data_IF_234277934179
#
_entry.id   IF_234277934179
#
_cell.length_a   1.000
_cell.length_b   1.000
_cell.length_c   1.000
_cell.angle_alpha   90.00
_cell.angle_beta   90.00
_cell.angle_gamma   90.00
#
_symmetry.space_group_name_H-M   'P 1'
#
loop_
_entity.id
_entity.type
_entity.pdbx_description
1 polymer ?
#
# COMPACT_ATOMS: atom_id res chain seq x y z
N UNK A 1 1.24 -1.87 -27.00
CA UNK A 1 1.31 -2.87 -26.02
C UNK A 1 -0.23 -2.39 -25.07
N UNK A 2 -1.14 -3.49 -25.00
CA UNK A 2 -1.89 -2.93 -24.27
C UNK A 2 -1.76 -3.00 -22.79
N UNK A 3 -2.59 -2.17 -22.28
CA UNK A 3 -2.50 -1.79 -21.06
C UNK A 3 -2.76 -2.83 -19.79
N UNK A 4 -2.03 -3.48 -18.85
CA UNK A 4 -2.52 -4.40 -17.56
C UNK A 4 -3.32 -3.76 -17.14
N UNK A 5 -4.58 -4.13 -16.30
CA UNK A 5 -5.63 -4.09 -16.21
C UNK A 5 -5.09 -4.97 -14.64
N UNK A 6 -5.19 -4.27 -13.56
CA UNK A 6 -5.12 -4.65 -12.31
C UNK A 6 -5.85 -4.41 -11.32
N UNK A 7 -6.57 -4.92 -10.74
CA UNK A 7 -7.26 -4.84 -9.87
C UNK A 7 -7.20 -4.20 -8.35
N UNK A 8 -5.88 -4.65 -8.15
CA UNK A 8 -5.43 -4.14 -6.76
C UNK A 8 -3.49 -4.25 -6.94
N UNK A 9 -2.93 -3.16 -6.49
CA UNK A 9 -1.82 -3.06 -6.35
C UNK A 9 -0.88 -2.72 -5.08
N UNK A 10 0.29 -4.12 -5.06
CA UNK A 10 0.62 -3.27 -3.51
C UNK A 10 2.25 -2.85 -3.69
N UNK A 11 2.14 -1.55 -3.24
CA UNK A 11 3.62 -0.31 -3.06
C UNK A 11 4.44 -1.39 -2.29
N UNK A 12 5.64 -1.25 -2.41
CA UNK A 12 6.98 -1.86 -1.72
C UNK A 12 7.76 -0.46 -1.95
N UNK A 13 8.86 -0.43 -0.49
CA UNK A 13 8.34 -0.96 0.35
C UNK A 13 7.35 0.18 0.94
N UNK A 14 6.76 -0.67 2.38
CA UNK A 14 5.83 0.08 3.37
C UNK A 14 6.22 1.59 3.70
N UNK A 15 7.35 1.66 4.06
CA UNK A 15 7.91 2.75 4.65
C UNK A 15 8.65 3.99 3.72
N UNK A 16 8.40 3.56 2.49
CA UNK A 16 8.27 4.25 1.45
C UNK A 16 7.05 4.66 0.34
N UNK A 17 6.30 3.56 0.79
CA UNK A 17 5.21 3.48 -0.38
C UNK A 17 3.91 4.61 -0.27
N UNK A 18 3.69 5.54 0.61
CA UNK A 18 3.18 7.02 0.41
C UNK A 18 3.72 7.94 -0.56
N UNK A 19 5.34 8.04 -1.16
CA UNK A 19 5.35 8.06 -2.29
C UNK A 19 4.88 8.33 -3.61
N UNK A 20 4.68 6.80 -3.72
CA UNK A 20 3.87 6.30 -4.79
C UNK A 20 2.19 6.54 -4.82
N UNK A 21 1.93 6.49 -3.55
CA UNK A 21 0.31 6.50 -3.59
C UNK A 21 -0.63 7.07 -4.25
N UNK A 22 -0.02 8.29 -4.28
CA UNK A 22 -1.62 9.60 -4.92
C UNK A 22 -1.01 9.05 -6.64
N UNK A 23 0.15 8.65 -7.20
CA UNK A 23 0.85 8.26 -8.73
C UNK A 23 -0.18 6.85 -8.93
N UNK A 24 -0.42 5.87 -7.93
CA UNK A 24 -1.24 4.67 -8.21
C UNK A 24 -2.73 5.32 -8.14
N UNK A 25 -3.02 5.64 -7.27
CA UNK A 25 -4.59 5.80 -7.06
C UNK A 25 -5.33 7.10 -7.69
N UNK A 26 -4.33 7.44 -8.21
CA UNK A 26 -4.63 8.50 -9.81
C UNK A 26 -5.52 7.89 -10.68
N UNK A 27 -4.33 6.72 -11.12
CA UNK A 27 -4.49 5.76 -12.78
C UNK A 27 -6.21 5.21 -12.37
N UNK A 28 -6.72 4.94 -10.88
CA UNK A 28 -7.77 3.98 -10.98
C UNK A 28 -8.28 4.70 -9.76
N UNK A 29 -9.28 5.62 -9.10
CA UNK A 29 -9.71 5.65 -8.12
C UNK A 29 -10.73 4.48 -7.48
N UNK A 30 -11.01 3.53 -7.54
CA UNK A 30 -11.50 2.54 -7.24
C UNK A 30 -10.39 0.88 -7.49
N UNK A 31 -9.58 1.22 -7.42
CA UNK A 31 -7.98 -0.28 -7.98
C UNK A 31 -8.03 0.19 -5.97
N UNK A 32 -7.72 -1.31 -5.99
CA UNK A 32 -7.12 -1.46 -4.53
C UNK A 32 -5.74 -1.33 -4.46
N UNK A 33 -5.22 -0.29 -3.06
CA UNK A 33 -3.89 -0.66 -3.50
C UNK A 33 -3.55 -0.84 -2.02
N UNK A 34 -2.61 -1.31 -1.38
CA UNK A 34 -2.03 -2.22 -0.43
C UNK A 34 -0.32 -1.73 -0.14
N UNK A 35 -0.18 -1.37 0.85
CA UNK A 35 1.76 -1.43 1.39
C UNK A 35 2.13 -2.36 2.17
N UNK A 36 3.83 -3.15 1.39
CA UNK A 36 3.80 -3.74 2.04
C UNK A 36 5.21 -3.67 2.18
N UNK A 37 6.16 -4.63 2.82
CA UNK A 37 7.12 -4.78 3.55
C UNK A 37 7.90 -3.55 4.63
N UNK A 38 8.89 -4.34 5.19
CA UNK A 38 9.21 -3.61 6.63
C UNK A 38 8.31 -2.84 7.41
N UNK A 39 7.42 -3.37 7.45
CA UNK A 39 5.94 -2.94 7.88
C UNK A 39 6.34 -3.44 9.56
N UNK A 40 7.24 -2.67 10.44
CA UNK A 40 7.32 -3.29 11.81
C UNK A 40 6.68 -2.49 13.71
N UNK A 41 6.13 -1.60 12.86
CA UNK A 41 4.90 -0.89 14.24
C UNK A 41 3.53 -0.70 14.11
N UNK A 42 3.00 -0.67 14.87
CA UNK A 42 1.65 -0.26 14.69
C UNK A 42 0.90 1.31 14.34
N UNK A 43 2.16 1.97 14.55
CA UNK A 43 2.06 3.60 14.11
C UNK A 43 2.49 3.84 12.75
N UNK A 44 3.21 2.68 11.92
CA UNK A 44 3.66 2.85 10.57
C UNK A 44 2.32 2.28 9.54
N UNK A 45 1.83 0.96 11.00
CA UNK A 45 -0.13 0.81 10.23
C UNK A 45 -0.61 1.97 10.33
N UNK A 46 -1.08 2.64 11.06
CA UNK A 46 -1.78 3.61 11.16
C UNK A 46 -1.08 4.54 10.35
N UNK A 47 0.00 4.82 10.29
CA UNK A 47 0.48 6.05 9.48
C UNK A 47 -0.18 5.63 7.65
N UNK A 48 -0.04 4.24 7.44
CA UNK A 48 -0.41 4.08 6.09
C UNK A 48 -1.75 4.27 5.82
N UNK A 49 -2.60 3.38 6.90
CA UNK A 49 -4.03 3.82 6.51
C UNK A 49 -4.60 5.12 6.57
N UNK A 50 -4.03 6.38 7.23
CA UNK A 50 -4.28 7.10 7.18
C UNK A 50 -3.37 8.07 5.43
N UNK A 51 -2.72 7.35 5.36
CA UNK A 51 -2.49 8.10 3.69
C UNK A 51 -3.48 7.51 2.76
N UNK A 52 -4.66 6.93 3.24
CA UNK A 52 -5.66 6.16 2.03
C UNK A 52 -5.42 4.81 1.61
N UNK A 53 -4.56 3.75 2.02
CA UNK A 53 -4.33 2.21 1.83
C UNK A 53 -5.40 2.19 2.28
N UNK A 54 -5.70 0.68 1.62
CA UNK A 54 -7.16 -0.26 1.60
C UNK A 54 -6.57 -1.41 2.65
N UNK A 55 -5.02 -2.00 2.55
CA UNK A 55 -4.50 -3.15 3.72
C UNK A 55 -3.43 -2.35 3.37
N UNK A 56 -2.83 -3.81 4.56
CA UNK A 56 -1.31 -3.28 4.55
C UNK A 56 -0.95 -5.18 4.96
N UNK A 57 0.05 -5.50 4.39
CA UNK A 57 0.73 -6.76 4.53
C UNK A 57 1.88 -6.77 5.04
N UNK A 58 2.06 -7.54 6.29
CA UNK A 58 2.98 -7.94 6.82
C UNK A 58 3.42 -9.35 6.91
N UNK A 59 4.93 -9.78 7.11
CA UNK A 59 5.13 -10.81 7.52
C UNK A 59 5.78 -10.62 9.11
N UNK A 60 5.97 -9.52 10.17
CA UNK A 60 5.77 -8.97 11.42
C UNK A 60 5.21 -9.86 12.09
N UNK A 61 5.34 -11.34 12.94
CA UNK A 61 4.06 -11.72 13.62
C UNK A 61 3.06 -10.80 14.53
N UNK A 62 4.02 -9.78 15.28
CA UNK A 62 4.03 -8.87 16.46
C UNK A 62 2.77 -7.97 16.09
N UNK A 63 2.11 -7.81 14.62
CA UNK A 63 1.10 -7.23 13.80
C UNK A 63 -0.20 -7.87 13.28
N UNK A 64 0.06 -9.44 13.68
CA UNK A 64 -1.36 -9.90 13.52
C UNK A 64 -1.90 -10.07 14.30
#
# INVERSE_FOLDING_TARGET
MEKLRTDAVEILPGPMAKGAYQSVRSTDPKRTVIAGGFIRSQTMVNDLFSAGFDAVTTSFRPLW
#
